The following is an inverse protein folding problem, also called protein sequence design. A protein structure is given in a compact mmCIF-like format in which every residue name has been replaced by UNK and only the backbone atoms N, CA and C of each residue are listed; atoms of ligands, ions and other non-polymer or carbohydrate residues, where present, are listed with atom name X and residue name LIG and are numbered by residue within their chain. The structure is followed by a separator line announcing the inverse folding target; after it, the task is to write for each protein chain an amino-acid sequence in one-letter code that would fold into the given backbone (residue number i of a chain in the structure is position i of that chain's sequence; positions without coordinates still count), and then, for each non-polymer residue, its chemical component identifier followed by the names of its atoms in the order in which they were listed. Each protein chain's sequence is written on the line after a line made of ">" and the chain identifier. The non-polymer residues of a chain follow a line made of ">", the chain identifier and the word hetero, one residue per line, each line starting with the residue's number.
data_IF_098114158890
#
_entry.id   IF_098114158890
#
_cell.length_a   1.000
_cell.length_b   1.000
_cell.length_c   1.000
_cell.angle_alpha   90.00
_cell.angle_beta   90.00
_cell.angle_gamma   90.00
#
_symmetry.space_group_name_H-M   'P 1'
#
loop_
_entity.id
_entity.type
_entity.pdbx_description
1 polymer ?
#
# COMPACT_ATOMS: atom_id res chain seq x y z
N UNK A 1 28.70 11.01 16.61
CA UNK A 1 27.08 11.37 16.26
C UNK A 1 26.99 10.19 14.82
N UNK A 2 26.06 9.21 15.28
CA UNK A 2 25.49 7.87 14.59
C UNK A 2 25.54 8.96 13.14
N UNK A 3 25.84 7.78 12.03
CA UNK A 3 25.36 8.29 10.85
C UNK A 3 24.21 8.40 10.77
N UNK A 4 23.88 9.42 9.61
CA UNK A 4 21.94 8.98 9.24
C UNK A 4 21.73 8.28 8.36
N UNK A 5 21.13 7.41 8.59
CA UNK A 5 20.85 6.61 7.40
C UNK A 5 20.36 7.24 6.46
N UNK A 6 20.84 5.96 5.24
CA UNK A 6 19.64 6.12 3.97
C UNK A 6 18.62 5.62 4.45
N UNK A 7 17.58 6.28 3.50
CA UNK A 7 15.84 5.49 3.65
C UNK A 7 15.38 4.98 2.31
N UNK A 8 15.55 3.97 2.33
CA UNK A 8 15.02 2.67 1.15
C UNK A 8 13.63 2.28 0.88
N UNK A 9 12.43 3.30 0.58
CA UNK A 9 11.03 2.99 1.16
C UNK A 9 10.25 2.38 -0.04
N UNK A 10 9.97 1.13 -0.55
CA UNK A 10 9.52 0.08 -1.31
C UNK A 10 8.38 0.07 -1.16
N UNK A 11 6.98 0.61 -1.71
CA UNK A 11 5.91 0.98 -1.31
C UNK A 11 4.97 0.00 -2.99
N UNK A 12 4.12 -0.54 -2.58
CA UNK A 12 3.59 -1.38 -3.84
C UNK A 12 2.00 -0.55 -3.86
N UNK A 13 1.08 -0.71 -4.60
CA UNK A 13 -0.33 -0.43 -4.85
C UNK A 13 -0.88 -1.34 -4.68
N UNK A 14 -1.69 -1.37 -3.80
CA UNK A 14 -2.94 -2.63 -3.54
C UNK A 14 -2.25 -3.62 -3.04
N UNK A 15 -1.21 -3.78 -2.73
CA UNK A 15 -0.99 -5.28 -2.08
C UNK A 15 -1.68 -5.59 -0.64
N UNK A 16 -2.25 -7.01 -0.22
CA UNK A 16 -2.69 -7.54 0.68
C UNK A 16 -1.81 -7.80 1.76
N UNK A 17 -1.96 -7.72 3.16
CA UNK A 17 -1.52 -8.49 3.74
C UNK A 17 -0.77 -9.72 3.98
N UNK A 18 -1.72 -10.27 3.49
CA UNK A 18 -1.90 -12.07 3.10
C UNK A 18 -0.66 -12.43 2.02
N UNK A 19 -0.22 -11.68 1.19
CA UNK A 19 0.66 -11.88 0.21
C UNK A 19 1.86 -12.19 0.20
N UNK A 20 2.39 -12.72 1.61
CA UNK A 20 4.43 -13.07 1.97
C UNK A 20 4.02 -14.06 2.51
N UNK A 21 4.86 -15.35 1.81
CA UNK A 21 5.30 -16.46 2.23
C UNK A 21 5.68 -17.15 3.68
N UNK A 22 6.49 -16.14 4.25
CA UNK A 22 7.28 -15.81 5.47
C UNK A 22 5.96 -15.64 6.66
N UNK A 23 5.12 -14.95 6.43
CA UNK A 23 4.01 -14.62 6.86
C UNK A 23 2.98 -15.51 6.95
N UNK A 24 2.77 -16.54 6.47
CA UNK A 24 1.96 -17.58 6.24
C UNK A 24 1.28 -18.40 5.11
N UNK A 25 1.91 -17.37 4.05
CA UNK A 25 0.86 -17.51 2.76
C UNK A 25 1.67 -18.73 1.65
N UNK A 26 1.34 -19.89 1.38
CA UNK A 26 2.23 -21.12 0.79
C UNK A 26 2.00 -21.01 -0.78
N UNK A 27 0.84 -20.02 -0.88
CA UNK A 27 0.44 -19.90 -2.78
C UNK A 27 1.73 -19.00 -3.66
N UNK A 28 1.69 -17.83 -2.76
CA UNK A 28 2.68 -16.78 -3.17
C UNK A 28 4.16 -17.46 -2.88
N UNK A 29 4.95 -16.70 -4.05
CA UNK A 29 6.59 -16.75 -4.62
C UNK A 29 7.30 -15.62 -3.67
N UNK A 30 7.53 -15.21 -2.76
CA UNK A 30 8.26 -13.84 -2.29
C UNK A 30 9.29 -14.18 -1.69
N UNK A 31 10.53 -15.07 -2.12
CA UNK A 31 11.76 -15.14 -1.07
C UNK A 31 12.38 -14.33 -0.63
N UNK A 32 12.57 -12.89 -1.36
CA UNK A 32 13.07 -11.57 -0.70
C UNK A 32 12.75 -10.77 0.27
N UNK A 33 11.23 -10.49 -0.09
CA UNK A 33 10.66 -10.48 1.20
C UNK A 33 10.56 -10.91 2.76
N UNK A 34 10.87 -12.56 1.72
CA UNK A 34 10.74 -13.44 2.97
C UNK A 34 11.75 -13.14 4.21
N UNK A 35 13.03 -13.12 3.22
CA UNK A 35 14.62 -12.83 4.02
C UNK A 35 14.22 -11.34 4.22
N UNK A 36 13.79 -10.52 3.92
CA UNK A 36 13.54 -9.19 4.65
C UNK A 36 12.76 -9.39 5.77
N UNK A 37 11.87 -9.88 6.07
CA UNK A 37 10.81 -10.68 7.06
C UNK A 37 12.13 -10.94 8.46
N UNK A 38 12.77 -12.09 7.78
CA UNK A 38 14.08 -12.63 8.78
C UNK A 38 14.94 -12.03 9.26
N UNK A 39 15.41 -10.78 8.25
CA UNK A 39 16.33 -9.60 8.69
C UNK A 39 15.65 -8.64 9.07
N UNK A 40 14.94 -8.26 9.71
CA UNK A 40 14.09 -7.21 10.52
C UNK A 40 12.94 -7.39 11.49
N UNK A 41 12.17 -6.49 11.04
CA UNK A 41 10.85 -6.46 11.88
C UNK A 41 9.53 -6.63 10.85
N UNK A 42 8.54 -7.86 11.14
CA UNK A 42 7.33 -7.52 10.52
C UNK A 42 6.08 -6.86 11.42
N UNK A 43 5.43 -5.94 11.03
CA UNK A 43 3.83 -5.91 11.78
C UNK A 43 3.35 -6.54 10.97
N UNK A 44 2.60 -7.25 11.91
CA UNK A 44 1.54 -8.24 11.59
C UNK A 44 0.11 -7.70 11.26
N UNK A 45 -0.01 -6.45 12.35
CA UNK A 45 -1.33 -5.65 12.14
C UNK A 45 -1.12 -4.40 11.83
N UNK A 46 -0.66 -3.76 10.39
CA UNK A 46 -0.79 -2.81 9.95
C UNK A 46 -1.71 -2.12 8.68
N UNK A 47 -2.45 -1.14 9.04
CA UNK A 47 -3.29 -0.62 8.59
C UNK A 47 -3.43 0.53 7.95
N UNK A 48 -3.77 0.98 6.65
CA UNK A 48 -4.16 1.95 6.02
C UNK A 48 -4.90 2.78 6.69
N UNK A 49 -5.00 3.91 6.21
CA UNK A 49 -5.76 5.10 6.95
C UNK A 49 -6.92 5.99 5.72
N UNK A 50 -6.99 4.60 4.77
CA UNK A 50 -7.98 4.87 3.83
C UNK A 50 -7.82 3.40 2.84
N UNK A 51 -8.84 3.29 2.56
CA UNK A 51 -9.09 1.53 1.62
C UNK A 51 -8.53 1.89 -0.07
N UNK A 52 -8.01 3.69 -0.24
CA UNK A 52 -8.29 3.89 -1.53
C UNK A 52 -6.77 5.03 -1.26
N UNK A 53 -6.12 5.09 -2.52
CA UNK A 53 -5.08 5.51 -3.03
C UNK A 53 -4.77 6.88 -2.35
N UNK A 54 -5.23 7.79 -3.17
CA UNK A 54 -5.13 9.19 -2.74
C UNK A 54 -5.12 9.41 -1.50
N UNK A 55 -6.86 9.47 -0.58
CA UNK A 55 -6.71 9.81 0.61
C UNK A 55 -5.24 8.95 1.71
N UNK A 56 -4.83 7.87 1.02
CA UNK A 56 -4.49 7.02 1.74
C UNK A 56 -2.30 7.56 1.91
N UNK A 57 -2.30 7.96 0.84
CA UNK A 57 -0.63 8.51 0.12
C UNK A 57 -0.58 9.69 1.35
N UNK A 58 -1.68 10.54 0.97
CA UNK A 58 -2.01 11.94 1.28
C UNK A 58 -1.78 12.07 3.21
N UNK A 59 -2.24 10.81 3.68
CA UNK A 59 -2.06 10.81 4.97
C UNK A 59 -0.84 9.93 5.60
N UNK A 60 0.05 8.96 5.11
CA UNK A 60 0.94 8.56 4.64
C UNK A 60 2.34 9.62 5.04
N UNK A 61 2.11 10.33 3.93
CA UNK A 61 2.89 11.80 3.59
C UNK A 61 3.03 12.83 4.42
N UNK A 62 2.12 13.03 4.69
CA UNK A 62 1.64 13.97 5.65
C UNK A 62 1.74 13.69 6.98
N UNK A 63 1.99 12.45 7.29
CA UNK A 63 1.90 12.04 9.05
C UNK A 63 0.05 12.60 9.75
N UNK A 64 -0.96 12.94 8.54
CA UNK A 64 -2.21 12.89 9.47
C UNK A 64 -3.26 12.33 8.49
N UNK A 65 -4.32 11.93 9.39
CA UNK A 65 -5.62 11.06 8.63
C UNK A 65 -6.16 11.97 7.53
N UNK A 66 -6.98 11.41 6.97
CA UNK A 66 -7.20 11.80 5.39
C UNK A 66 -8.23 13.28 5.65
N UNK A 67 -8.98 13.41 6.47
CA UNK A 67 -9.76 14.20 6.58
C UNK A 67 -9.05 15.33 7.36
N UNK A 68 -7.46 15.77 7.81
CA UNK A 68 -7.23 16.31 8.35
C UNK A 68 -6.21 17.11 7.46
N UNK A 69 -6.05 15.99 6.20
CA UNK A 69 -5.10 16.54 5.02
C UNK A 69 -6.02 17.63 3.96
N UNK A 70 -7.40 17.35 4.19
CA UNK A 70 -8.58 17.89 3.32
C UNK A 70 -7.97 17.49 1.79
N UNK A 71 -7.63 16.29 1.51
CA UNK A 71 -7.57 15.72 0.35
C UNK A 71 -7.72 13.98 0.55
N UNK A 72 -9.24 13.75 0.84
CA UNK A 72 -9.95 12.49 0.89
C UNK A 72 -10.32 12.00 -0.18
N UNK A 73 -10.10 12.15 -1.92
CA UNK A 73 -10.69 12.16 -2.65
C UNK A 73 -9.73 11.49 -4.19
N UNK A 74 -9.75 10.38 -4.64
CA UNK A 74 -8.77 10.50 -6.23
C UNK A 74 -9.36 11.29 -6.68
N UNK A 75 -8.72 11.59 -7.83
CA UNK A 75 -9.40 12.41 -8.73
C UNK A 75 -9.00 13.90 -8.52
N UNK A 76 -8.83 14.30 -7.12
CA UNK A 76 -8.73 15.72 -6.49
C UNK A 76 -7.60 16.52 -7.95
N UNK A 77 -8.26 17.26 -7.84
CA UNK A 77 -7.00 18.33 -8.88
C UNK A 77 -5.45 19.06 -8.47
N UNK A 78 -5.93 19.40 -6.62
CA UNK A 78 -4.80 20.16 -6.27
C UNK A 78 -5.00 19.34 -4.67
N UNK A 79 -3.13 19.46 -4.29
CA UNK A 79 -3.24 19.03 -3.07
C UNK A 79 -2.85 19.82 -2.25
N UNK A 80 -3.33 20.21 -1.15
CA UNK A 80 -3.23 21.45 -0.24
C UNK A 80 -1.27 21.69 -0.01
N UNK A 81 -1.61 23.24 -0.07
CA UNK A 81 0.14 23.63 0.12
C UNK A 81 0.82 23.49 1.79
N UNK A 82 -0.24 23.00 2.73
CA UNK A 82 0.05 22.24 3.59
C UNK A 82 -0.73 21.59 4.34
N UNK A 83 -0.62 20.17 4.96
CA UNK A 83 0.90 20.48 5.52
C UNK A 83 2.08 19.90 4.42
N UNK A 84 3.60 20.25 5.08
CA UNK A 84 4.26 19.95 4.15
C UNK A 84 4.60 18.00 3.81
N UNK A 85 5.05 17.26 3.08
CA UNK A 85 5.05 16.01 2.90
C UNK A 85 6.44 15.53 3.40
N UNK A 86 6.55 14.26 4.02
CA UNK A 86 8.12 13.58 4.75
C UNK A 86 8.86 13.92 3.74
N UNK A 87 8.59 13.97 2.80
CA UNK A 87 9.82 13.70 1.74
C UNK A 87 10.35 15.66 1.86
N UNK A 88 10.01 16.77 1.77
CA UNK A 88 10.05 17.70 1.56
C UNK A 88 10.73 17.97 3.19
N UNK A 89 10.07 17.30 4.18
CA UNK A 89 11.00 17.79 5.65
C UNK A 89 12.14 17.04 5.46
N UNK A 90 12.43 15.97 5.15
CA UNK A 90 13.61 15.22 4.80
C UNK A 90 14.52 15.71 4.09
N UNK A 91 14.33 16.70 2.88
CA UNK A 91 15.02 17.37 2.14
C UNK A 91 15.42 18.62 2.65
N UNK A 92 14.51 19.43 3.57
CA UNK A 92 14.93 20.32 4.26
C UNK A 92 16.15 19.89 5.64
N UNK A 93 16.43 18.96 5.84
CA UNK A 93 17.30 18.03 6.78
C UNK A 93 18.44 17.84 6.19
N UNK A 94 18.57 17.64 4.91
CA UNK A 94 19.42 17.28 4.20
C UNK A 94 19.63 16.08 3.89
N UNK A 95 18.41 15.30 3.12
CA UNK A 95 18.74 14.18 2.76
C UNK A 95 18.19 14.51 1.37
N UNK A 96 19.21 14.12 0.36
CA UNK A 96 19.18 13.53 -1.08
C UNK A 96 18.15 12.84 -1.31
N UNK A 97 16.78 13.37 -1.51
CA UNK A 97 15.18 12.86 -2.10
C UNK A 97 14.86 12.02 -3.29
N UNK A 98 14.34 10.67 -3.53
CA UNK A 98 14.19 10.63 -4.69
C UNK A 98 12.57 9.81 -5.03
N UNK A 99 12.10 9.84 -5.82
CA UNK A 99 10.91 10.01 -5.78
C UNK A 99 11.11 8.68 -7.84
N UNK A 100 10.32 7.58 -7.56
CA UNK A 100 10.18 6.31 -8.70
C UNK A 100 8.95 5.86 -8.69
N UNK A 101 7.82 5.85 -9.01
CA UNK A 101 6.95 5.82 -9.83
C UNK A 101 5.16 6.62 -9.69
N UNK A 102 4.48 6.17 -8.85
CA UNK A 102 3.50 6.82 -8.46
C UNK A 102 3.23 7.66 -7.42
N UNK A 103 3.15 8.87 -7.45
CA UNK A 103 3.04 9.80 -6.15
C UNK A 103 1.73 9.68 -5.81
N UNK A 104 0.91 10.71 -6.86
CA UNK A 104 -1.09 10.16 -6.78
C UNK A 104 -1.64 11.02 -5.60
N UNK A 105 -0.81 12.13 -4.73
CA UNK A 105 -1.40 12.95 -4.35
C UNK A 105 -2.59 13.84 -4.73
N UNK A 106 -2.01 14.19 -6.27
CA UNK A 106 -3.60 14.91 -6.97
C UNK A 106 -3.52 13.96 -8.50
N UNK A 107 -4.76 14.30 -9.08
CA UNK A 107 -5.16 13.77 -10.33
C UNK A 107 -4.32 14.20 -11.48
N UNK A 108 -3.66 13.01 -11.84
CA UNK A 108 -2.56 13.12 -12.68
C UNK A 108 -3.82 13.61 -14.20
N UNK A 109 -4.68 13.02 -14.93
CA UNK A 109 -5.18 13.19 -15.75
C UNK A 109 -4.88 13.46 -17.06
N UNK A 110 -4.05 12.42 -17.27
CA UNK A 110 -3.57 12.02 -18.30
C UNK A 110 -2.13 12.62 -18.47
N UNK A 111 -1.60 13.06 -17.74
CA UNK A 111 -0.12 13.84 -17.28
C UNK A 111 0.67 13.28 -16.66
N UNK A 112 1.45 14.08 -16.33
CA UNK A 112 2.32 13.85 -15.25
C UNK A 112 1.76 14.72 -13.83
N UNK A 113 1.34 14.31 -12.79
CA UNK A 113 1.02 14.70 -11.90
C UNK A 113 1.46 16.39 -11.03
N UNK A 114 0.96 17.00 -11.04
CA UNK A 114 1.23 18.13 -11.12
C UNK A 114 2.42 18.31 -9.68
N UNK A 115 3.72 18.34 -9.39
CA UNK A 115 4.36 19.23 -8.73
C UNK A 115 4.08 19.88 -7.50
N UNK A 116 4.53 19.53 -6.40
CA UNK A 116 3.99 20.29 -5.22
C UNK A 116 5.32 20.93 -4.77
N UNK A 117 5.92 21.40 -3.51
CA UNK A 117 6.57 21.94 -2.78
C UNK A 117 7.29 20.53 -1.85
N UNK A 118 7.46 19.32 -3.07
CA UNK A 118 7.78 17.87 -2.47
C UNK A 118 9.03 17.61 -1.90
N UNK A 119 10.00 18.10 -2.14
CA UNK A 119 11.65 18.22 -2.21
C UNK A 119 12.41 17.09 -2.70
N UNK A 120 11.83 16.36 -3.74
CA UNK A 120 12.19 15.43 -4.50
C UNK A 120 13.20 16.03 -5.90
N UNK A 121 14.55 16.47 -5.80
CA UNK A 121 15.26 16.09 -6.33
C UNK A 121 15.59 15.59 -7.64
N UNK A 122 15.46 13.95 -7.46
CA UNK A 122 15.26 13.14 -8.37
C UNK A 122 13.64 12.45 -8.63
N UNK A 123 13.19 13.11 -9.91
CA UNK A 123 11.70 12.42 -9.91
C UNK A 123 11.84 11.64 -11.25
N UNK A 124 11.26 10.58 -11.31
CA UNK A 124 10.76 9.46 -12.66
C UNK A 124 9.51 9.28 -11.85
N UNK A 125 8.45 9.71 -12.79
CA UNK A 125 7.43 9.70 -12.69
C UNK A 125 6.45 8.51 -13.33
N UNK A 126 6.13 7.84 -12.98
CA UNK A 126 4.76 6.58 -13.63
C UNK A 126 3.50 6.55 -12.50
N UNK A 127 2.19 6.56 -13.42
CA UNK A 127 1.22 5.90 -12.86
C UNK A 127 0.29 4.59 -13.60
N UNK A 128 -0.40 4.55 -14.42
CA UNK A 128 -1.25 3.40 -14.70
C UNK A 128 0.29 3.36 -16.34
N UNK A 129 -0.32 1.78 -16.37
CA UNK A 129 0.74 1.08 -17.32
C UNK A 129 0.37 1.51 -19.06
N UNK A 130 -0.23 2.64 -19.07
CA UNK A 130 -0.35 3.41 -20.08
C UNK A 130 0.16 4.23 -20.68
N UNK A 131 -0.24 4.62 -22.58
CA UNK A 131 0.57 5.31 -23.07
C UNK A 131 -0.48 6.20 -23.81
N UNK A 132 -1.46 6.51 -22.95
CA UNK A 132 -2.72 7.58 -23.73
C UNK A 132 -2.44 8.80 -23.13
N UNK A 133 -1.27 9.60 -22.37
CA UNK A 133 -1.13 10.75 -21.80
C UNK A 133 -0.49 11.55 -22.86
N UNK A 134 -0.81 12.86 -21.82
CA UNK A 134 -0.05 13.51 -23.41
C UNK A 134 1.37 14.45 -22.91
N UNK A 135 1.45 14.36 -21.48
CA UNK A 135 3.85 14.21 -21.22
C UNK A 135 3.74 13.52 -20.15
N UNK A 136 5.16 13.53 -19.52
CA UNK A 136 5.42 13.56 -18.77
C UNK A 136 5.49 12.62 -18.02
N UNK A 137 5.22 11.05 -18.83
CA UNK A 137 4.79 9.46 -18.32
C UNK A 137 5.99 9.31 -18.59
N UNK A 138 7.65 8.97 -18.02
CA UNK A 138 8.67 8.60 -17.82
C UNK A 138 8.42 6.80 -18.23
N UNK A 139 7.52 6.55 -17.87
CA UNK A 139 8.00 4.62 -17.92
C UNK A 139 7.29 5.03 -19.67
N UNK A 140 6.37 5.51 -19.50
CA UNK A 140 5.96 4.79 -21.53
C UNK A 140 7.01 5.79 -22.14
N UNK A 141 7.71 7.16 -22.05
CA UNK A 141 8.74 7.71 -22.62
C UNK A 141 9.68 6.35 -22.79
N UNK A 142 10.52 5.97 -21.54
CA UNK A 142 11.27 4.86 -21.77
C UNK A 142 10.68 3.57 -22.42
N UNK A 143 9.95 3.03 -23.02
CA UNK A 143 9.34 1.63 -23.20
C UNK A 143 9.61 2.25 -24.71
N UNK A 144 8.91 3.73 -25.49
CA UNK A 144 9.42 3.93 -26.63
C UNK A 144 10.43 4.13 -26.99
N UNK A 145 11.26 4.71 -26.13
CA UNK A 145 13.19 4.61 -26.29
C UNK A 145 13.36 2.66 -26.46
N UNK A 146 13.18 2.22 -26.24
CA UNK A 146 13.79 0.78 -26.22
C UNK A 146 13.14 0.00 -27.36
N UNK A 147 12.21 0.76 -27.99
CA UNK A 147 11.07 0.46 -29.15
C UNK A 147 10.44 0.08 -29.17
N UNK A 148 9.62 -0.08 -27.84
CA UNK A 148 8.54 -0.94 -27.47
C UNK A 148 7.58 0.13 -28.07
N UNK A 149 5.86 -0.57 -28.24
CA UNK A 149 5.26 0.31 -28.24
C UNK A 149 3.68 -0.52 -27.27
N UNK A 150 3.50 0.35 -25.81
CA UNK A 150 3.47 -0.03 -24.59
C UNK A 150 1.52 -0.60 -24.72
N UNK A 151 1.23 0.18 -25.31
CA UNK A 151 -0.39 0.04 -25.56
C UNK A 151 -0.49 -1.27 -26.51
N UNK A 152 0.03 -1.85 -27.36
CA UNK A 152 -0.12 -2.95 -28.32
C UNK A 152 0.76 -4.16 -27.35
N UNK A 153 1.86 -3.98 -26.30
CA UNK A 153 1.86 -4.68 -25.41
C UNK A 153 1.16 -5.30 -24.92
N UNK A 154 0.39 -4.42 -24.41
CA UNK A 154 -0.48 -4.74 -23.37
C UNK A 154 -1.82 -5.04 -23.62
N UNK A 155 -2.01 -5.19 -25.36
CA UNK A 155 -3.18 -5.94 -25.57
C UNK A 155 -2.54 -7.15 -26.28
N UNK A 156 -1.57 -7.61 -26.33
CA UNK A 156 -0.93 -8.74 -26.63
C UNK A 156 -1.11 -10.31 -26.28
N UNK A 157 -1.13 -11.54 -26.81
CA UNK A 157 -1.23 -12.30 -25.66
C UNK A 157 0.06 -13.16 -25.15
N UNK A 158 0.75 -12.37 -25.33
CA UNK A 158 2.31 -12.25 -24.47
C UNK A 158 2.67 -11.30 -23.37
N UNK A 159 1.47 -10.22 -23.62
CA UNK A 159 1.60 -9.34 -22.39
C UNK A 159 3.25 -8.39 -22.72
N UNK A 160 3.07 -7.49 -22.12
CA UNK A 160 4.36 -6.48 -21.56
C UNK A 160 5.42 -7.64 -21.56
N UNK A 161 6.88 -7.99 -21.90
CA UNK A 161 7.67 -8.63 -21.67
C UNK A 161 8.48 -8.44 -20.13
N UNK A 162 8.93 -9.22 -19.45
CA UNK A 162 9.57 -8.60 -18.65
C UNK A 162 10.56 -7.17 -18.33
N UNK A 163 11.53 -7.45 -19.01
CA UNK A 163 12.25 -6.35 -19.21
C UNK A 163 12.10 -4.91 -20.07
N UNK A 164 10.24 -4.57 -19.80
CA UNK A 164 9.89 -3.82 -20.84
C UNK A 164 8.77 -3.15 -19.98
N UNK A 165 8.25 -4.17 -18.36
CA UNK A 165 7.52 -4.12 -17.67
C UNK A 165 7.30 -3.36 -16.57
N UNK A 166 6.96 -2.15 -16.25
CA UNK A 166 6.91 -1.41 -15.08
C UNK A 166 7.55 -1.27 -13.86
N UNK A 167 7.23 -2.48 -13.32
CA UNK A 167 8.03 -2.58 -12.08
C UNK A 167 9.40 -3.05 -12.24
N UNK A 168 10.02 -3.94 -13.76
CA UNK A 168 11.46 -3.67 -13.88
C UNK A 168 12.03 -2.17 -14.59
N UNK A 169 11.20 -1.22 -14.89
CA UNK A 169 11.21 0.51 -15.35
C UNK A 169 11.86 0.95 -13.82
N UNK A 170 11.24 0.77 -12.77
CA UNK A 170 11.26 0.94 -11.89
C UNK A 170 12.34 0.30 -11.02
N UNK A 171 12.70 -0.39 -11.09
CA UNK A 171 14.06 -1.26 -10.17
C UNK A 171 15.30 -0.25 -11.06
N UNK A 172 15.03 -0.66 -12.48
CA UNK A 172 16.04 0.36 -13.31
C UNK A 172 16.74 1.59 -13.15
N UNK A 173 15.28 2.32 -12.32
CA UNK A 173 15.69 4.00 -12.14
C UNK A 173 16.27 4.12 -10.44
N UNK A 174 15.75 2.50 -9.81
CA UNK A 174 16.14 2.57 -8.25
C UNK A 174 17.39 2.07 -8.72
N UNK A 175 17.89 1.32 -9.53
CA UNK A 175 19.72 1.35 -9.01
C UNK A 175 20.49 1.88 -10.09
N UNK A 176 19.82 3.58 -10.56
CA UNK A 176 20.68 4.02 -11.59
C UNK A 176 20.58 4.90 -10.50
N UNK A 177 19.91 5.78 -9.50
CA UNK A 177 20.21 6.67 -8.14
C UNK A 177 20.77 5.90 -6.85
N UNK A 178 20.86 4.80 -6.64
CA UNK A 178 21.27 4.31 -5.72
C UNK A 178 22.71 4.54 -5.70
N UNK A 179 23.18 4.03 -7.13
CA UNK A 179 24.74 4.54 -7.73
C UNK A 179 25.11 5.68 -7.95
N UNK A 180 24.57 6.93 -8.13
CA UNK A 180 25.05 8.36 -8.19
C UNK A 180 25.66 8.60 -6.87
N UNK A 181 26.32 9.45 -6.89
CA UNK A 181 26.77 10.12 -5.80
C UNK A 181 26.42 10.98 -5.28
N UNK A 182 26.18 10.59 -3.88
CA UNK A 182 24.91 11.13 -3.24
C UNK A 182 26.27 12.39 -1.97
N UNK A 183 25.73 13.75 -1.76
CA UNK A 183 26.36 14.42 -0.65
C UNK A 183 26.49 14.12 0.29
N UNK A 184 25.56 13.62 1.03
CA UNK A 184 24.95 13.46 2.01
C UNK A 184 23.88 12.05 2.39
N UNK A 185 23.02 11.93 2.93
CA UNK A 185 21.86 10.65 3.20
C UNK A 185 21.44 10.68 2.31
N UNK A 186 20.58 9.46 1.67
CA UNK A 186 19.61 9.69 0.89
C UNK A 186 18.25 9.03 1.44
N UNK A 187 17.09 9.44 0.78
CA UNK A 187 15.33 8.95 0.85
C UNK A 187 15.14 8.27 -0.30
N UNK A 188 15.12 7.15 -1.10
CA UNK A 188 14.33 6.95 -1.99
C UNK A 188 13.01 6.26 -1.82
N UNK A 189 11.99 6.71 -2.57
CA UNK A 189 10.68 6.85 -2.59
C UNK A 189 10.58 5.63 -3.45
N UNK A 190 10.27 4.56 -3.55
CA UNK A 190 10.28 3.80 -4.79
C UNK A 190 8.49 3.18 -4.74
N UNK A 191 7.56 3.74 -5.59
CA UNK A 191 6.00 3.53 -5.98
C UNK A 191 6.08 2.98 -6.93
N UNK A 192 5.69 1.69 -6.93
CA UNK A 192 5.60 0.57 -8.11
C UNK A 192 4.30 0.90 -7.99
N UNK A 193 3.21 0.89 -9.09
CA UNK A 193 2.14 0.61 -9.43
C UNK A 193 1.10 -1.18 -9.10
N UNK A 194 2.26 -2.06 -9.38
CA UNK A 194 2.07 -3.11 -9.37
C UNK A 194 1.67 -3.50 -7.69
N UNK A 195 0.26 -4.66 -7.04
CA UNK A 195 -0.08 -5.26 -7.89
C UNK A 195 -1.89 -5.00 -8.84
N UNK A 196 -1.65 -3.57 -8.39
CA UNK A 196 -3.09 -2.87 -8.98
C UNK A 196 -3.88 -3.34 -10.10
N UNK A 197 -5.32 -3.75 -9.87
CA UNK A 197 -5.47 -3.56 -11.59
C UNK A 197 -5.01 -3.34 -13.03
N UNK A 198 -5.05 -3.40 -14.13
CA UNK A 198 -5.48 -4.54 -14.58
C UNK A 198 -4.47 -5.42 -14.66
N UNK A 199 -4.75 -6.57 -13.93
CA UNK A 199 -3.83 -8.13 -13.55
C UNK A 199 -3.20 -8.71 -15.20
N UNK A 200 -1.89 -7.83 -15.17
CA UNK A 200 -1.24 -8.29 -16.09
C UNK A 200 0.07 -8.66 -15.97
N UNK A 201 0.33 -9.71 -15.49
CA UNK A 201 1.63 -10.13 -15.48
C UNK A 201 2.23 -10.42 -16.53
N UNK A 202 3.35 -10.18 -16.84
CA UNK A 202 4.37 -11.04 -17.47
C UNK A 202 4.08 -12.58 -17.37
N UNK A 203 4.48 -12.87 -18.73
CA UNK A 203 3.79 -14.63 -19.40
C UNK A 203 4.68 -15.23 -18.60
N UNK A 204 5.90 -15.04 -18.17
CA UNK A 204 7.00 -15.90 -17.76
C UNK A 204 6.57 -16.03 -16.18
N UNK A 205 6.03 -14.98 -15.05
CA UNK A 205 5.55 -15.24 -14.16
C UNK A 205 3.80 -15.54 -13.99
N UNK A 206 2.83 -15.31 -14.94
CA UNK A 206 1.91 -15.96 -14.97
C UNK A 206 2.09 -17.47 -15.25
N UNK A 207 2.50 -18.21 -15.98
CA UNK A 207 2.99 -19.42 -16.15
C UNK A 207 3.56 -20.16 -15.00
N UNK A 208 4.07 -19.59 -13.84
CA UNK A 208 4.06 -20.12 -12.75
C UNK A 208 3.08 -20.29 -11.59
N UNK A 209 1.76 -20.34 -12.04
CA UNK A 209 0.73 -20.16 -11.08
C UNK A 209 -0.11 -20.82 -11.50
N UNK A 210 -0.97 -21.67 -11.13
CA UNK A 210 -2.39 -22.44 -11.83
C UNK A 210 -3.60 -22.16 -11.33
N UNK A 211 -4.16 -21.58 -11.76
CA UNK A 211 -5.38 -21.05 -11.23
C UNK A 211 -6.22 -22.15 -10.45
N UNK A 212 -6.23 -23.45 -10.22
CA UNK A 212 -6.94 -24.36 -10.24
C UNK A 212 -6.12 -24.69 -8.84
N UNK A 213 -4.87 -24.42 -8.10
CA UNK A 213 -4.22 -24.31 -7.51
C UNK A 213 -4.25 -22.82 -6.30
N UNK A 214 -5.19 -22.15 -6.50
CA UNK A 214 -5.41 -21.14 -6.13
C UNK A 214 -6.36 -21.32 -4.89
N UNK A 215 -6.37 -20.86 -3.69
CA UNK A 215 -7.15 -21.43 -2.72
C UNK A 215 -8.57 -20.55 -2.80
N UNK A 216 -8.65 -19.27 -3.70
CA UNK A 216 -10.20 -18.34 -3.58
C UNK A 216 -10.02 -17.53 -2.85
N UNK A 217 -10.94 -16.80 -2.68
CA UNK A 217 -11.56 -15.53 -1.71
C UNK A 217 -12.00 -16.71 -0.50
N UNK A 218 -12.34 -15.84 -0.13
CA UNK A 218 -12.79 -15.53 1.65
C UNK A 218 -13.93 -14.91 1.06
N UNK A 219 -15.24 -16.34 0.82
CA UNK A 219 -16.57 -16.32 0.85
C UNK A 219 -17.59 -17.02 0.90
N UNK A 220 -18.77 -16.27 1.38
CA UNK A 220 -19.67 -17.45 1.32
C UNK A 220 -20.92 -16.79 0.86
N UNK A 221 -21.87 -17.71 0.98
CA UNK A 221 -23.25 -17.25 0.08
C UNK A 221 -24.02 -16.14 0.31
N UNK A 222 -23.59 -16.32 2.48
CA UNK A 222 -24.33 -15.25 3.35
C UNK A 222 -23.83 -13.55 2.73
N UNK A 223 -22.90 -13.29 2.32
CA UNK A 223 -22.17 -12.36 1.99
C UNK A 223 -22.54 -11.62 0.79
N UNK A 224 -23.19 -11.88 0.26
CA UNK A 224 -24.18 -11.43 -1.19
C UNK A 224 -25.76 -10.73 -0.03
N UNK A 225 -26.23 -11.11 0.31
CA UNK A 225 -27.23 -10.44 0.92
C UNK A 225 -26.22 -8.99 2.29
N UNK A 226 -25.60 -9.65 2.65
CA UNK A 226 -25.02 -8.65 4.10
C UNK A 226 -24.54 -7.43 2.53
N UNK A 227 -23.68 -7.51 1.37
CA UNK A 227 -23.27 -6.52 0.18
C UNK A 227 -24.75 -5.97 0.19
N UNK A 228 -25.79 -6.52 -0.21
CA UNK A 228 -27.07 -5.82 -0.57
C UNK A 228 -27.49 -4.97 0.26
N UNK A 229 -27.44 -4.85 1.66
CA UNK A 229 -27.12 -3.86 2.57
C UNK A 229 -26.37 -2.62 2.16
N UNK A 230 -25.34 -2.89 1.29
CA UNK A 230 -24.23 -1.42 1.38
C UNK A 230 -24.28 -1.60 0.37
N UNK A 231 -25.60 -1.34 -1.03
CA UNK A 231 -25.40 -1.13 -2.63
C UNK A 231 -25.61 0.28 -2.20
N UNK A 232 -25.83 0.80 -1.39
CA UNK A 232 -25.99 2.57 -1.29
C UNK A 232 -25.09 3.27 -0.93
N UNK A 233 -23.19 2.38 -1.17
CA UNK A 233 -21.96 2.70 -0.20
C UNK A 233 -21.14 2.40 -1.60
N UNK A 234 -20.38 3.44 -1.70
CA UNK A 234 -19.60 3.47 -2.61
C UNK A 234 -18.50 2.30 -2.86
N UNK A 235 -18.93 1.83 -4.39
CA UNK A 235 -17.63 -0.01 -4.27
C UNK A 235 -17.40 0.38 -6.08
N UNK A 236 -15.92 -0.02 -6.22
CA UNK A 236 -15.73 -0.04 -7.60
C UNK A 236 -16.10 -1.04 -8.67
N UNK A 237 -16.42 -1.88 -8.26
CA UNK A 237 -17.15 -3.44 -9.00
C UNK A 237 -18.65 -3.66 -8.16
N UNK A 238 -19.27 -4.26 -8.95
CA UNK A 238 -20.29 -5.50 -8.70
C UNK A 238 -20.34 -6.69 -7.76
N UNK A 239 -21.05 -6.11 -6.66
CA UNK A 239 -20.97 -8.14 -5.98
C UNK A 239 -21.48 -9.12 -6.53
N UNK A 240 -20.63 -10.05 -6.91
CA UNK A 240 -20.85 -11.54 -7.66
C UNK A 240 -20.04 -12.53 -7.13
N UNK A 241 -20.72 -13.93 -7.03
CA UNK A 241 -19.54 -14.89 -6.83
C UNK A 241 -18.08 -14.78 -7.31
N UNK A 242 -17.19 -16.24 -6.76
CA UNK A 242 -16.17 -15.88 -7.32
C UNK A 242 -16.33 -16.97 -8.48
N UNK A 243 -16.95 -17.66 -8.70
CA UNK A 243 -16.79 -17.92 -10.34
C UNK A 243 -17.40 -17.15 -11.28
N UNK A 244 -18.35 -16.02 -11.39
CA UNK A 244 -18.45 -14.75 -11.63
C UNK A 244 -17.40 -13.50 -11.77
N UNK A 245 -16.59 -13.77 -11.00
CA UNK A 245 -15.51 -13.10 -11.09
C UNK A 245 -14.11 -13.72 -11.75
N UNK A 246 -14.04 -14.80 -11.89
CA UNK A 246 -12.84 -15.81 -12.20
C UNK A 246 -11.77 -15.64 -11.04
N UNK A 247 -12.28 -15.58 -9.78
CA UNK A 247 -11.49 -15.59 -8.91
C UNK A 247 -10.40 -16.29 -8.60
N UNK A 248 -10.61 -17.11 -8.81
CA UNK A 248 -9.04 -18.22 -8.98
C UNK A 248 -7.89 -17.89 -9.87
N UNK A 249 -8.78 -17.47 -11.27
CA UNK A 249 -7.78 -16.91 -12.11
C UNK A 249 -7.26 -15.31 -11.91
N UNK A 250 -7.80 -14.90 -11.49
CA UNK A 250 -7.50 -12.98 -10.97
C UNK A 250 -6.53 -13.52 -9.44
N UNK A 251 -6.87 -14.64 -8.87
CA UNK A 251 -6.03 -14.55 -7.83
C UNK A 251 -4.54 -15.06 -8.65
N UNK A 252 -4.53 -16.03 -9.06
CA UNK A 252 -2.84 -16.46 -10.04
C UNK A 252 -2.30 -15.38 -10.63
N UNK A 253 -2.98 -14.68 -11.23
CA UNK A 253 -2.43 -13.51 -11.82
C UNK A 253 -1.78 -12.51 -10.72
N UNK A 254 -2.39 -12.34 -10.06
CA UNK A 254 -2.29 -11.43 -8.65
C UNK A 254 -0.74 -11.58 -8.02
N UNK A 255 -0.74 -13.09 -7.71
CA UNK A 255 0.57 -13.76 -7.46
C UNK A 255 1.04 -13.41 -8.34
N UNK A 256 1.50 -13.53 -9.10
CA UNK A 256 2.35 -13.55 -10.22
C UNK A 256 3.04 -12.51 -10.19
N UNK A 257 2.06 -11.27 -10.81
CA UNK A 257 2.77 -10.03 -10.06
C UNK A 257 3.62 -9.56 -9.18
N UNK A 258 3.06 -10.38 -7.43
CA UNK A 258 3.99 -9.96 -6.40
C UNK A 258 5.07 -10.75 -6.85
N UNK A 259 4.95 -12.11 -7.16
CA UNK A 259 6.54 -12.71 -7.27
C UNK A 259 7.33 -11.78 -8.47
N UNK A 260 7.40 -11.06 -9.15
CA UNK A 260 7.73 -10.21 -10.23
C UNK A 260 8.14 -8.97 -9.29
N UNK A 261 7.33 -8.44 -8.51
CA UNK A 261 7.57 -7.30 -7.43
C UNK A 261 9.34 -7.75 -6.57
N UNK A 262 8.70 -9.10 -6.21
CA UNK A 262 10.00 -9.71 -5.42
C UNK A 262 11.15 -9.87 -6.04
N UNK A 263 11.13 -10.31 -7.66
CA UNK A 263 12.39 -10.15 -8.07
C UNK A 263 13.22 -9.04 -8.42
N UNK A 264 12.08 -8.57 -8.82
CA UNK A 264 12.77 -6.72 -9.34
C UNK A 264 13.41 -6.03 -8.03
N UNK A 265 12.48 -6.50 -6.64
CA UNK A 265 13.35 -5.94 -5.62
C UNK A 265 14.31 -6.57 -5.40
N UNK A 266 14.47 -8.40 -5.50
CA UNK A 266 16.38 -8.03 -5.67
C UNK A 266 17.21 -7.55 -5.38
N UNK A 267 16.93 -6.99 -6.84
CA UNK A 267 18.23 -6.25 -8.12
C UNK A 267 18.29 -5.05 -7.04
N UNK A 268 17.42 -4.08 -6.42
CA UNK A 268 17.82 -3.14 -5.61
C UNK A 268 18.32 -3.78 -4.35
N UNK A 269 18.28 -4.30 -3.96
CA UNK A 269 18.75 -5.08 -2.48
C UNK A 269 20.35 -5.28 -2.81
N UNK A 270 20.15 -5.82 -4.03
CA UNK A 270 21.26 -6.74 -4.45
C UNK A 270 22.47 -5.10 -4.98
N UNK A 271 22.18 -4.13 -5.35
CA UNK A 271 23.10 -3.40 -5.76
C UNK A 271 23.22 -2.52 -4.55
N UNK A 272 22.20 -2.49 -3.54
CA UNK A 272 22.55 -1.87 -1.97
C UNK A 272 24.28 -2.61 -1.06
N UNK A 273 24.28 -3.92 -1.31
CA UNK A 273 25.26 -5.26 -1.28
C UNK A 273 26.43 -4.10 -2.19
N UNK A 274 26.36 -4.50 -3.24
CA UNK A 274 27.26 -4.12 -4.49
C UNK A 274 28.06 -2.66 -4.52
N UNK A 275 27.24 -1.55 -3.64
CA UNK A 275 27.31 -0.41 -3.43
C UNK A 275 28.30 -0.56 -2.13
N UNK A 276 27.88 -1.12 -1.26
CA UNK A 276 28.62 -1.49 0.20
C UNK A 276 27.73 -0.14 1.39
N UNK A 277 26.19 0.25 0.65
CA UNK A 277 25.94 0.56 1.40
C UNK A 277 24.24 0.14 2.29
N UNK A 278 24.68 -0.91 2.37
CA UNK A 278 23.19 -1.93 2.24
C UNK A 278 23.14 -1.57 4.29
N UNK A 279 24.40 -2.27 4.70
CA UNK A 279 24.63 -1.76 6.57
C UNK A 279 24.26 -0.22 7.04
N UNK A 280 24.24 0.82 5.73
CA UNK A 280 23.78 2.06 6.25
C UNK A 280 22.37 2.42 5.63
N UNK A 281 21.88 1.67 5.53
CA UNK A 281 20.40 1.67 4.80
C UNK A 281 18.90 1.27 5.62
N UNK A 282 18.20 2.06 5.92
CA UNK A 282 16.97 1.43 6.11
C UNK A 282 16.20 1.01 5.52
N UNK A 283 15.31 -0.09 4.94
CA UNK A 283 14.82 -0.68 4.52
C UNK A 283 13.16 -0.74 5.03
N UNK A 284 12.23 -0.25 4.12
CA UNK A 284 11.16 -0.55 4.19
C UNK A 284 10.16 -1.00 3.21
N UNK A 285 9.43 -2.05 3.79
CA UNK A 285 8.60 -3.02 2.23
C UNK A 285 7.23 -2.80 2.61
N UNK A 286 6.31 -2.12 2.21
CA UNK A 286 4.40 -1.57 2.39
C UNK A 286 3.93 -1.71 1.49
N UNK A 287 2.65 -1.10 1.35
CA UNK A 287 1.87 -0.75 0.05
C UNK A 287 0.77 0.05 0.83
N UNK A 288 -0.03 0.96 -0.03
CA UNK A 288 -0.63 1.71 0.35
C UNK A 288 -2.43 1.93 0.51
N UNK A 289 -2.78 0.44 0.57
CA UNK A 289 -3.87 -0.34 0.58
C UNK A 289 -4.16 -1.56 -0.05
N UNK A 290 -4.86 -2.31 0.54
CA UNK A 290 -5.04 -3.47 -0.23
C UNK A 290 -6.53 -4.06 -0.98
N UNK A 291 -6.52 -5.03 -1.82
CA UNK A 291 -7.42 -5.52 -2.35
C UNK A 291 -8.60 -6.64 -1.66
N UNK A 292 -9.93 -6.22 -2.36
CA UNK A 292 -10.84 -7.16 -2.17
C UNK A 292 -10.79 -8.74 -2.73
N UNK A 293 -9.68 -8.87 -3.95
CA UNK A 293 -9.53 -10.04 -4.57
C UNK A 293 -11.00 -11.08 -4.63
N UNK A 294 -12.23 -10.98 -4.84
CA UNK A 294 -12.95 -11.61 -4.20
C UNK A 294 -13.71 -11.75 -2.97
N UNK A 295 -13.19 -11.35 -2.19
CA UNK A 295 -13.53 -11.26 -0.32
C UNK A 295 -15.14 -10.93 -0.72
N UNK A 296 -15.74 -11.62 0.46
CA UNK A 296 -17.06 -11.01 0.20
C UNK A 296 -18.19 -10.74 -0.84
N UNK A 297 -17.24 -11.26 -2.22
CA UNK A 297 -18.00 -11.27 -3.83
C UNK A 297 -17.52 -10.13 -4.38
N UNK A 298 -16.47 -9.13 -3.80
CA UNK A 298 -16.13 -8.08 -4.47
C UNK A 298 -14.69 -7.86 -5.07
N UNK A 299 -15.04 -7.24 -5.85
CA UNK A 299 -13.47 -6.67 -6.32
C UNK A 299 -12.74 -5.58 -6.37
N UNK A 300 -11.47 -5.51 -6.31
CA UNK A 300 -11.20 -3.85 -6.14
C UNK A 300 -11.47 -3.39 -4.83
N UNK A 301 -11.71 -1.99 -5.34
CA UNK A 301 -11.77 -1.23 -4.02
C UNK A 301 -13.09 -0.61 -3.56
N UNK A 302 -13.19 0.52 -2.45
CA UNK A 302 -14.17 1.21 -2.51
C UNK A 302 -14.67 0.99 -0.94
N UNK A 303 -15.59 1.65 -0.43
CA UNK A 303 -15.94 1.99 1.16
C UNK A 303 -16.60 0.66 1.92
N UNK A 304 -15.22 -0.43 2.10
CA UNK A 304 -15.50 -1.32 2.97
C UNK A 304 -13.87 -1.28 3.79
N UNK A 305 -14.09 -1.80 4.82
CA UNK A 305 -12.89 -1.45 5.41
C UNK A 305 -12.39 -3.39 5.54
N UNK A 306 -12.84 -4.73 4.93
CA UNK A 306 -11.94 -6.02 5.36
C UNK A 306 -10.97 -5.34 5.35
N UNK A 307 -10.21 -6.98 5.90
CA UNK A 307 -8.83 -6.76 6.00
C UNK A 307 -8.31 -7.02 5.29
N UNK A 308 -8.36 -7.67 3.92
CA UNK A 308 -8.16 -7.65 2.18
C UNK A 308 -7.99 -6.05 2.14
N UNK A 309 -8.86 -5.33 2.28
CA UNK A 309 -8.34 -3.86 1.66
C UNK A 309 -7.72 -2.72 2.91
N UNK A 310 -8.03 -3.21 3.78
CA UNK A 310 -7.37 -2.38 4.81
C UNK A 310 -5.85 -2.31 6.02
N UNK A 311 -5.75 -3.84 6.01
CA UNK A 311 -4.86 -4.15 6.32
C UNK A 311 -3.66 -4.74 5.58
N UNK A 312 -2.02 -4.33 5.26
CA UNK A 312 -1.45 -4.15 4.77
C UNK A 312 0.05 -4.55 5.25
N UNK A 313 1.23 -5.32 4.27
CA UNK A 313 2.09 -5.57 4.84
C UNK A 313 3.16 -4.25 5.00
N UNK A 314 3.55 -4.39 6.30
CA UNK A 314 4.69 -3.65 6.63
C UNK A 314 6.08 -4.28 7.33
N UNK A 315 7.40 -4.09 5.99
CA UNK A 315 8.30 -4.68 7.10
C UNK A 315 9.52 -3.78 7.01
N UNK A 316 10.32 -3.65 8.16
CA UNK A 316 11.31 -2.28 8.85
C UNK A 316 12.83 -3.66 8.71
N UNK A 317 13.49 -3.07 8.03
CA UNK A 317 15.25 -3.67 8.15
C UNK A 317 16.01 -2.75 8.33
N UNK A 318 16.95 -2.85 9.04
CA UNK A 318 18.17 -2.23 9.48
C UNK A 318 19.23 -2.71 10.09
N UNK A 319 19.87 -3.30 8.61
CA UNK A 319 20.86 -4.82 9.54
C UNK A 319 21.93 -4.43 10.92
N UNK A 320 22.44 -4.87 11.58
CA UNK A 320 22.96 -4.21 12.88
C UNK A 320 22.78 -3.09 13.77
N UNK A 321 21.19 -2.77 13.81
CA UNK A 321 20.53 -1.56 14.20
C UNK A 321 18.92 -2.24 14.60
N UNK A 322 18.55 -2.62 14.01
CA UNK A 322 17.16 -3.60 14.23
C UNK A 322 17.24 -4.53 14.53
N UNK A 323 15.92 -5.44 15.98
CA UNK A 323 15.97 -7.03 15.63
C UNK A 323 15.75 -7.56 14.57
N UNK A 324 16.20 -8.52 14.17
CA UNK A 324 16.06 -9.82 13.34
C UNK A 324 14.84 -10.61 14.13
N UNK A 325 14.05 -10.94 12.74
CA UNK A 325 13.03 -12.17 12.97
C UNK A 325 12.40 -11.66 14.16
N UNK A 326 11.71 -11.12 14.10
CA UNK A 326 10.79 -10.59 15.14
C UNK A 326 9.25 -10.32 13.64
N UNK A 327 8.57 -10.91 14.33
CA UNK A 327 6.78 -10.39 13.73
C UNK A 327 6.28 -9.74 15.56
N UNK A 328 5.86 -8.44 15.44
CA UNK A 328 5.06 -7.83 16.20
C UNK A 328 3.93 -7.86 15.78
N UNK A 329 2.78 -8.00 16.56
CA UNK A 329 1.26 -8.16 16.43
C UNK A 329 0.98 -6.90 17.28
N UNK A 330 1.64 -5.94 17.54
CA UNK A 330 1.44 -4.11 17.80
C UNK A 330 0.16 -3.89 16.45
N UNK A 331 -0.58 -3.37 16.75
CA UNK A 331 -1.87 -2.21 16.36
C UNK A 331 -0.80 -1.10 15.79
N UNK A 332 -0.43 -0.71 14.22
CA UNK A 332 0.17 0.21 13.35
C UNK A 332 -0.78 0.89 12.54
N UNK A 333 -0.40 2.02 12.18
CA UNK A 333 -1.16 3.03 11.39
C UNK A 333 -0.30 3.53 10.04
N UNK A 334 -0.66 3.44 9.42
CA UNK A 334 0.47 3.35 8.37
C UNK A 334 1.00 4.85 8.12
N UNK A 335 0.76 6.01 8.86
CA UNK A 335 1.26 7.33 8.70
C UNK A 335 2.21 7.34 10.69
N UNK A 336 2.20 5.82 11.04
CA UNK A 336 3.42 6.28 12.10
C UNK A 336 4.47 5.89 11.45
N UNK A 337 4.43 5.36 10.18
CA UNK A 337 6.02 5.20 9.18
C UNK A 337 6.75 6.55 8.77
N UNK A 338 5.70 7.55 8.53
CA UNK A 338 6.12 8.47 8.35
C UNK A 338 7.21 9.44 9.89
N UNK A 339 6.15 8.86 10.76
CA UNK A 339 6.70 9.71 12.07
C UNK A 339 8.35 8.70 12.49
N UNK A 340 8.20 7.52 12.38
CA UNK A 340 8.95 6.48 12.21
C UNK A 340 10.47 7.22 11.45
N UNK A 341 10.36 7.70 10.54
CA UNK A 341 11.43 7.99 9.41
C UNK A 341 12.13 9.16 9.88
N UNK A 342 10.97 9.79 10.42
CA UNK A 342 11.82 11.33 10.75
C UNK A 342 12.33 11.30 12.19
N UNK A 343 12.22 10.15 12.85
CA UNK A 343 12.76 9.65 13.91
C UNK A 343 13.96 8.95 13.75
N UNK A 344 14.13 8.10 13.53
CA UNK A 344 15.14 7.19 12.77
C UNK A 344 16.06 8.27 11.94
N UNK A 345 15.84 9.30 11.41
CA UNK A 345 16.84 10.66 10.65
C UNK A 345 16.89 11.34 11.76
N UNK A 346 17.44 11.32 13.09
CA UNK A 346 17.16 12.65 13.74
C UNK A 346 16.89 14.11 13.16
N UNK A 347 15.52 14.00 12.65
CA UNK A 347 14.28 15.18 12.29
C UNK A 347 13.42 15.35 13.06
N UNK A 348 13.43 16.51 13.58
CA UNK A 348 12.17 16.99 14.55
C UNK A 348 10.88 16.92 13.83
N UNK A 349 10.14 16.05 14.18
CA UNK A 349 8.76 16.12 13.76
C UNK A 349 7.56 16.75 14.48
N UNK A 350 7.17 17.26 13.30
CA UNK A 350 5.94 18.54 13.22
C UNK A 350 5.11 18.15 14.65
N UNK A 351 4.74 19.24 15.50
CA UNK A 351 3.64 19.09 16.23
C UNK A 351 1.91 18.52 15.96
N UNK A 352 1.86 18.96 14.81
CA UNK A 352 0.92 18.35 14.18
C UNK A 352 0.98 16.66 13.61
N UNK A 353 1.79 16.28 13.67
CA UNK A 353 1.94 14.61 13.13
C UNK A 353 0.62 14.26 13.91
N UNK A 354 0.41 12.92 14.01
CA UNK A 354 -0.76 12.12 14.30
C UNK A 354 0.03 10.50 13.88
N UNK A 355 0.66 10.49 13.68
CA UNK A 355 1.70 9.49 13.71
C UNK A 355 2.18 9.12 15.00
N UNK A 356 2.84 8.11 15.41
CA UNK A 356 3.70 7.77 16.40
C UNK A 356 4.90 7.00 16.03
N UNK A 357 6.22 6.90 16.56
CA UNK A 357 7.68 6.36 16.43
C UNK A 357 7.78 4.67 16.66
N UNK A 358 7.54 3.98 15.35
CA UNK A 358 7.72 2.37 15.54
C UNK A 358 9.50 2.28 16.57
N UNK A 359 10.47 3.10 16.49
CA UNK A 359 11.39 3.22 16.66
C UNK A 359 11.71 2.28 18.22
N UNK A 360 11.46 2.03 19.14
CA UNK A 360 11.13 1.33 20.22
C UNK A 360 10.58 -0.17 20.03
N UNK A 361 10.08 -0.81 18.91
CA UNK A 361 9.74 -1.76 18.72
C UNK A 361 11.14 -2.44 17.64
N UNK A 362 11.58 -1.69 16.74
CA UNK A 362 12.09 -1.89 16.40
C UNK A 362 14.07 -1.96 16.73
N UNK A 363 14.47 -1.16 17.76
CA UNK A 363 15.60 -1.41 18.35
C UNK A 363 15.38 -2.33 19.59
N UNK A 364 14.11 -3.15 19.50
CA UNK A 364 14.03 -3.94 20.93
C UNK A 364 13.87 -3.55 22.01
N UNK A 365 13.76 -2.62 22.09
CA UNK A 365 13.60 -1.50 23.43
C UNK A 365 11.78 -2.09 24.13
N UNK A 366 11.35 -2.16 23.03
CA UNK A 366 9.99 -2.42 23.53
C UNK A 366 9.23 -3.68 22.58
N UNK A 367 9.40 -4.92 23.30
CA UNK A 367 8.47 -5.88 22.35
C UNK A 367 6.87 -6.15 22.93
N UNK A 368 6.55 -5.45 23.62
CA UNK A 368 5.35 -5.87 23.78
C UNK A 368 3.78 -5.55 23.30
N UNK A 369 4.22 -5.28 21.71
CA UNK A 369 3.15 -5.17 21.25
C UNK A 369 1.47 -4.26 21.48
N UNK A 370 2.38 -2.81 22.65
CA UNK A 370 1.59 -1.86 23.04
C UNK A 370 1.42 -0.68 22.62
N UNK A 371 1.70 -0.56 21.37
CA UNK A 371 1.79 0.51 20.26
C UNK A 371 0.77 1.38 20.55
N UNK A 372 -0.56 0.67 19.63
CA UNK A 372 -1.42 1.07 19.65
C UNK A 372 -2.18 1.04 20.70
N UNK A 373 -3.87 1.23 21.08
CA UNK A 373 -4.91 0.11 21.14
C UNK A 373 -5.57 0.05 20.51
N UNK A 374 -6.17 1.08 19.63
CA UNK A 374 -7.04 1.07 18.29
C UNK A 374 -5.88 1.48 16.77
N UNK A 375 -6.53 1.23 16.05
CA UNK A 375 -6.08 1.53 14.43
C UNK A 375 -7.60 2.49 13.98
N UNK A 376 -8.11 3.35 12.91
CA UNK A 376 -8.63 3.88 12.60
C UNK A 376 -8.39 4.29 10.69
N UNK A 377 -9.40 3.81 9.76
CA UNK A 377 -9.59 4.05 8.46
C UNK A 377 -11.01 5.00 8.10
N UNK A 378 -10.53 5.92 7.31
CA UNK A 378 -11.87 6.76 6.48
C UNK A 378 -11.59 6.52 4.98
N UNK A 379 -13.40 7.12 4.64
CA UNK A 379 -13.63 6.81 3.49
C UNK A 379 -14.68 7.88 3.86
N UNK A 380 -14.53 8.96 3.08
CA UNK A 380 -14.83 10.63 3.17
C UNK A 380 -15.30 10.67 1.18
N UNK A 381 -15.94 10.16 0.46
CA UNK A 381 -16.26 10.43 -0.61
C UNK A 381 -15.02 10.26 -1.71
N UNK A 382 -14.50 9.01 -1.21
CA UNK A 382 -12.85 9.10 -1.31
C UNK A 382 -12.62 8.02 -2.90
N UNK A 383 -13.69 7.50 -3.56
CA UNK A 383 -13.33 6.81 -4.92
C UNK A 383 -13.65 8.37 -5.74
N UNK A 384 -12.44 8.27 -6.94
CA UNK A 384 -13.40 9.26 -7.93
C UNK A 384 -14.19 9.26 -8.34
N UNK A 385 -14.74 11.05 -8.69
CA UNK A 385 -16.40 10.86 -9.06
C UNK A 385 -16.56 10.35 -10.52
N UNK A 386 -15.78 9.82 -11.57
CA UNK A 386 -15.83 8.87 -12.61
C UNK A 386 -16.96 7.67 -12.49
N UNK A 387 -16.47 6.96 -11.08
CA UNK A 387 -17.37 5.58 -10.62
C UNK A 387 -18.55 5.92 -10.39
N UNK A 388 -18.61 7.27 -9.45
CA UNK A 388 -19.67 7.08 -8.55
C UNK A 388 -20.56 8.26 -8.53
N UNK A 389 -20.16 9.12 -9.22
CA UNK A 389 -20.92 10.59 -9.19
C UNK A 389 -20.63 11.52 -8.73
N UNK A 390 -19.93 11.24 -7.30
CA UNK A 390 -19.65 11.82 -6.34
C UNK A 390 -21.19 11.72 -5.25
N UNK A 391 -21.36 10.41 -4.94
CA UNK A 391 -22.60 9.97 -3.90
C UNK A 391 -22.24 10.13 -2.97
N UNK A 392 -21.35 11.34 -1.93
CA UNK A 392 -21.26 11.83 -0.85
C UNK A 392 -21.54 10.24 0.41
N UNK A 393 -20.71 9.00 -0.17
CA UNK A 393 -20.51 8.37 0.95
C UNK A 393 -19.50 8.77 2.06
N UNK A 394 -19.48 8.99 3.00
CA UNK A 394 -19.10 8.87 4.62
C UNK A 394 -18.78 7.73 5.39
N UNK A 395 -17.73 7.26 6.03
CA UNK A 395 -17.56 6.01 6.94
C UNK A 395 -16.15 6.24 7.78
N UNK A 396 -16.30 5.41 8.90
CA UNK A 396 -14.80 5.41 9.15
C UNK A 396 -15.13 3.92 9.80
N UNK A 397 -13.74 3.18 9.90
CA UNK A 397 -13.14 2.17 10.85
C UNK A 397 -13.21 2.89 12.24
N UNK A 398 -13.02 1.82 13.07
CA UNK A 398 -12.38 1.66 14.59
C UNK A 398 -12.10 0.25 14.47
N UNK A 399 -10.82 0.02 14.80
CA UNK A 399 -10.32 -1.66 14.44
C UNK A 399 -9.38 -1.87 16.34
N UNK A 400 -9.98 -2.35 17.35
CA UNK A 400 -9.34 -3.09 18.54
C UNK A 400 -8.53 -4.09 17.78
N UNK A 401 -7.60 -4.91 19.11
CA UNK A 401 -6.66 -6.27 18.87
C UNK A 401 -7.87 -7.60 18.58
N UNK A 402 -9.26 -6.92 19.18
CA UNK A 402 -10.02 -8.16 19.03
C UNK A 402 -11.63 -7.55 18.09
N UNK A 403 -12.19 -6.53 18.03
CA UNK A 403 -13.45 -6.05 17.62
C UNK A 403 -13.09 -5.03 16.10
N UNK A 404 -13.95 -4.74 15.42
CA UNK A 404 -13.83 -3.95 14.55
C UNK A 404 -15.51 -3.21 14.21
N UNK A 405 -15.51 -2.15 14.56
CA UNK A 405 -16.49 -1.17 14.01
C UNK A 405 -16.59 -0.35 13.00
N UNK A 406 -17.48 -0.85 11.95
CA UNK A 406 -17.56 0.55 10.56
C UNK A 406 -18.61 1.13 10.98
N UNK A 407 -18.82 2.15 10.90
CA UNK A 407 -20.02 3.00 10.97
C UNK A 407 -20.22 4.28 9.26
N UNK A 408 -21.23 3.86 8.78
CA UNK A 408 -21.61 4.26 7.98
C UNK A 408 -22.70 5.30 7.91
N UNK A 409 -22.00 6.69 7.83
CA UNK A 409 -22.14 7.96 8.36
C UNK A 409 -23.81 8.64 7.81
N UNK A 410 -25.06 8.70 8.27
CA UNK A 410 -26.13 9.06 7.47
C UNK A 410 -27.10 8.01 7.13
N UNK A 411 -26.49 6.69 7.19
CA UNK A 411 -27.03 5.59 6.25
C UNK A 411 -27.68 4.51 6.94
N UNK A 412 -27.74 4.65 8.38
CA UNK A 412 -28.42 3.75 9.01
C UNK A 412 -28.10 2.19 9.48
N UNK A 413 -26.78 2.16 9.00
CA UNK A 413 -25.95 0.72 8.45
C UNK A 413 -24.95 0.94 9.18
N UNK A 414 -24.19 -0.12 9.67
CA UNK A 414 -22.76 -0.59 10.14
C UNK A 414 -22.17 -1.82 10.25
N UNK A 415 -21.48 -2.01 10.61
CA UNK A 415 -20.66 -3.69 10.56
C UNK A 415 -19.96 -3.60 11.88
N UNK A 416 -19.96 -4.55 12.84
CA UNK A 416 -19.28 -5.03 14.03
C UNK A 416 -18.90 -5.93 14.06
N UNK A 417 -17.56 -6.84 14.00
CA UNK A 417 -16.85 -7.90 13.90
C UNK A 417 -16.19 -8.48 14.92
N UNK A 418 -16.02 -9.52 15.38
CA UNK A 418 -15.35 -10.31 16.01
C UNK A 418 -14.40 -10.91 15.46
N UNK A 419 -13.21 -9.94 15.82
CA UNK A 419 -11.76 -10.77 14.67
C UNK A 419 -11.23 -11.97 15.21
N UNK A 420 -11.49 -12.30 16.58
CA UNK A 420 -10.77 -12.97 17.48
C UNK A 420 -11.87 -15.02 16.88
N UNK A 421 -12.98 -14.30 16.74
CA UNK A 421 -13.92 -15.98 16.38
C UNK A 421 -14.17 -15.54 14.85
N UNK A 422 -14.15 -14.95 13.80
CA UNK A 422 -14.57 -14.78 12.46
C UNK A 422 -13.30 -13.56 12.45
N UNK A 423 -12.40 -14.00 12.36
CA UNK A 423 -10.91 -13.14 11.34
C UNK A 423 -11.30 -12.77 10.42
N UNK A 424 -12.03 -12.94 9.32
CA UNK A 424 -12.09 -12.55 7.74
C UNK A 424 -13.85 -12.04 7.78
N UNK A 425 -14.78 -11.49 9.15
CA UNK A 425 -15.65 -10.88 8.82
C UNK A 425 -16.68 -11.11 8.35
N UNK A 426 -17.19 -12.40 8.39
CA UNK A 426 -18.44 -13.00 7.70
C UNK A 426 -20.01 -13.10 8.48
N UNK A 427 -19.87 -12.61 9.96
CA UNK A 427 -20.78 -12.30 11.07
C UNK A 427 -20.74 -11.06 11.64
N UNK A 428 -21.63 -10.23 10.61
CA UNK A 428 -21.91 -8.83 11.04
C UNK A 428 -22.85 -8.12 12.72
N UNK A 429 -22.18 -8.44 13.38
CA UNK A 429 -23.16 -8.16 14.86
C UNK A 429 -23.79 -6.91 15.02
N UNK A 430 -23.93 -5.75 14.30
CA UNK A 430 -24.23 -4.88 14.34
C UNK A 430 -25.80 -4.58 14.84
N UNK A 431 -26.24 -5.55 14.30
CA UNK A 431 -27.62 -5.61 14.36
C UNK A 431 -28.20 -6.93 16.22
N UNK A 432 -27.36 -7.26 16.39
CA UNK A 432 -27.39 -8.36 17.17
C UNK A 432 -27.17 -7.45 18.94
N UNK A 433 -28.91 -7.60 19.68
CA UNK A 433 -28.71 -6.95 20.63
C UNK A 433 -27.97 -7.35 21.94
N UNK A 434 -27.53 -8.62 21.77
CA UNK A 434 -26.52 -9.31 22.55
C UNK A 434 -25.69 -8.39 22.60
N UNK A 435 -24.96 -7.99 21.38
CA UNK A 435 -23.86 -6.71 21.60
C UNK A 435 -23.93 -5.36 21.01
N UNK A 436 -25.00 -4.63 21.37
CA UNK A 436 -25.05 -3.51 21.38
C UNK A 436 -24.63 -2.38 22.51
N UNK A 437 -24.31 -3.32 23.87
CA UNK A 437 -23.54 -2.20 24.65
C UNK A 437 -21.81 -2.16 23.82
N UNK A 438 -21.42 -3.44 23.66
CA UNK A 438 -20.31 -3.24 23.14
C UNK A 438 -20.14 -2.41 21.59
N UNK A 439 -21.20 -2.75 20.95
CA UNK A 439 -21.49 -1.38 19.77
C UNK A 439 -21.09 0.08 20.06
N UNK A 440 -21.37 0.49 21.58
CA UNK A 440 -21.61 1.75 21.92
C UNK A 440 -20.81 2.18 22.45
N UNK A 441 -19.51 1.58 23.12
CA UNK A 441 -18.37 1.12 23.97
C UNK A 441 -17.13 1.64 22.63
N UNK A 442 -17.17 0.92 21.74
CA UNK A 442 -16.18 1.16 20.58
C UNK A 442 -16.51 2.57 19.64
#
# INVERSE_FOLDING_TARGET
>A
MSERPNILWYCTDQQRFDTIGALGNPHVRTPVVDQLVRDGVAFTHTYCQSPICTPSRASFMSGLYPSRVHNTRNGNATFPNWPPVISKLMADAGYDCGLIGKFHLQSSGRRTEPRIDDGFSYWKFSHAPRDDWEEGHDYADWVREQGGDLNALRESDDRVPTELHQTTWASERSIEFIRQPHAGPWMLNVNIYDPHPPFIPPRSYAEQFDPAAMPGPHFRESDMAAQAKLADCDFQDEVRTPEEHDAHAVQARYYAMIAQIDDQFARILQTLDETGQRDNTVIVFTSDHGEALGDHGLMYKGCRFYEGLVRIPLIISWPGRFVADHQSDALVELLDLSATLLDLADVEMPDYFQGASLRSILEGRDLSDAHRNFVRSEYFDALDPHFTGGSGTYATMHRTRTHKLCVYHGKGVGELFDLENDPWEHENLWDDPAHADLKHRL
#
